data_IF_040011297111
#
_entry.id   IF_040011297111
#
_cell.length_a   1.000
_cell.length_b   1.000
_cell.length_c   1.000
_cell.angle_alpha   90.00
_cell.angle_beta   90.00
_cell.angle_gamma   90.00
#
_symmetry.space_group_name_H-M   'P 1'
#
loop_
_entity.id
_entity.type
_entity.pdbx_description
1 polymer ?
#
# COMPACT_ATOMS: atom_id res chain seq x y z
N UNK A 1 64.95 46.69 52.74
CA UNK A 1 64.44 45.50 52.60
C UNK A 1 63.42 45.52 51.38
N UNK A 2 64.05 44.53 50.25
CA UNK A 2 63.04 44.31 49.37
C UNK A 2 62.13 43.46 49.47
N UNK A 3 60.67 43.48 49.42
CA UNK A 3 59.34 42.89 49.73
C UNK A 3 60.24 41.71 48.21
N UNK A 4 60.46 40.01 48.09
CA UNK A 4 60.26 39.85 46.91
C UNK A 4 58.88 39.19 46.95
N UNK A 5 58.16 39.88 45.85
CA UNK A 5 56.73 39.48 45.29
C UNK A 5 57.26 37.56 44.88
N UNK A 6 56.60 36.96 45.41
CA UNK A 6 56.16 35.31 45.15
C UNK A 6 54.40 35.48 44.65
N UNK A 7 53.56 36.16 44.65
CA UNK A 7 52.60 36.08 44.32
C UNK A 7 52.31 35.07 42.59
N UNK A 8 53.06 35.06 42.06
CA UNK A 8 52.19 34.75 40.69
C UNK A 8 52.68 33.59 40.28
N UNK A 9 53.99 32.89 41.44
CA UNK A 9 53.93 31.38 41.37
C UNK A 9 53.33 30.16 42.04
N UNK A 10 52.96 30.99 43.30
CA UNK A 10 51.37 30.27 43.74
C UNK A 10 49.99 30.02 43.16
N UNK A 11 49.85 31.02 42.28
CA UNK A 11 48.99 30.70 41.67
C UNK A 11 48.78 30.03 40.88
N UNK A 12 49.94 30.17 39.96
CA UNK A 12 50.18 28.80 38.79
C UNK A 12 50.31 27.53 38.81
N UNK A 13 50.71 27.46 40.54
CA UNK A 13 50.38 25.49 40.76
C UNK A 13 49.29 25.90 41.55
N UNK A 14 48.90 26.36 41.92
CA UNK A 14 47.05 26.33 42.78
C UNK A 14 46.43 26.03 41.59
N UNK A 15 46.05 26.49 40.32
CA UNK A 15 45.63 26.63 39.34
C UNK A 15 46.06 25.62 38.65
N UNK A 16 47.14 25.38 38.11
CA UNK A 16 48.09 23.80 37.56
C UNK A 16 47.54 22.40 38.10
N UNK A 17 47.76 22.46 39.64
CA UNK A 17 47.36 21.20 40.50
C UNK A 17 45.75 21.09 40.74
N UNK A 18 45.10 22.33 40.83
CA UNK A 18 43.42 22.20 40.44
C UNK A 18 43.22 21.19 38.91
N UNK A 19 43.42 21.98 38.05
CA UNK A 19 43.15 21.29 36.86
C UNK A 19 43.80 19.79 36.59
N UNK A 20 44.77 19.14 37.10
CA UNK A 20 45.21 18.57 37.62
C UNK A 20 44.47 17.33 38.14
N UNK A 21 44.34 17.63 39.35
CA UNK A 21 43.35 17.47 40.48
C UNK A 21 41.80 16.70 39.54
N UNK A 22 41.22 17.77 38.67
CA UNK A 22 40.28 17.40 38.28
C UNK A 22 40.50 16.85 37.10
N UNK A 23 41.44 16.64 36.28
CA UNK A 23 41.76 16.14 35.17
C UNK A 23 41.98 14.21 35.71
N UNK A 24 42.73 14.35 36.94
CA UNK A 24 42.40 12.84 37.39
C UNK A 24 41.22 11.91 38.10
N UNK A 25 40.44 12.83 38.49
CA UNK A 25 39.75 12.84 39.20
C UNK A 25 38.20 12.41 37.84
N UNK A 26 37.98 13.08 36.96
CA UNK A 26 37.51 13.10 35.24
C UNK A 26 38.15 11.55 35.13
N UNK A 27 39.17 11.31 35.13
CA UNK A 27 39.83 9.93 34.55
C UNK A 27 40.09 8.79 35.51
N UNK A 28 39.97 9.03 36.56
CA UNK A 28 39.24 7.91 37.86
C UNK A 28 38.00 7.53 37.35
N UNK A 29 37.00 8.36 37.20
CA UNK A 29 35.51 8.17 37.04
C UNK A 29 35.33 7.40 35.87
N UNK A 30 36.08 7.67 34.80
CA UNK A 30 36.06 7.08 32.99
C UNK A 30 36.80 5.91 33.32
N UNK A 31 37.60 5.71 34.47
CA UNK A 31 37.84 3.67 34.50
C UNK A 31 37.15 3.03 34.97
N UNK A 32 35.60 3.63 35.79
CA UNK A 32 35.05 2.69 36.40
C UNK A 32 33.89 2.48 35.68
N UNK A 33 33.40 3.32 34.91
CA UNK A 33 32.08 3.18 34.24
C UNK A 33 31.72 1.71 33.54
N UNK A 34 32.99 1.27 32.23
CA UNK A 34 32.91 0.11 31.81
C UNK A 34 32.44 -0.99 32.29
N UNK A 35 33.37 -1.13 34.01
CA UNK A 35 32.60 -2.52 34.82
C UNK A 35 30.96 -2.11 35.15
N UNK A 36 30.64 -0.76 35.18
CA UNK A 36 29.01 -1.01 35.54
C UNK A 36 28.62 -1.11 34.29
N UNK A 37 28.84 -0.94 33.32
CA UNK A 37 27.96 -0.94 31.99
C UNK A 37 28.00 -2.52 31.93
N UNK A 38 29.16 -3.64 32.28
CA UNK A 38 29.28 -4.69 31.82
C UNK A 38 28.57 -5.35 33.19
N UNK A 39 28.13 -4.70 33.79
CA UNK A 39 27.74 -5.58 35.41
C UNK A 39 26.08 -5.28 34.99
N UNK A 40 25.53 -3.95 34.14
CA UNK A 40 24.23 -3.76 34.04
C UNK A 40 23.98 -4.37 32.96
N UNK A 41 24.79 -4.86 31.71
CA UNK A 41 24.63 -5.79 30.50
C UNK A 41 24.02 -7.42 31.34
N UNK A 42 25.06 -7.67 32.48
CA UNK A 42 25.02 -9.07 32.98
C UNK A 42 24.09 -9.11 33.70
N UNK A 43 23.19 -8.00 34.65
CA UNK A 43 22.18 -8.17 35.04
C UNK A 43 20.87 -7.95 34.41
N UNK A 44 20.68 -7.69 33.57
CA UNK A 44 19.74 -7.27 32.24
C UNK A 44 19.07 -6.00 32.66
N UNK A 45 19.88 -5.06 33.34
CA UNK A 45 19.23 -3.77 33.88
C UNK A 45 19.51 -3.01 32.28
N UNK A 46 18.57 -3.12 31.46
CA UNK A 46 19.42 -2.23 30.10
C UNK A 46 19.33 -0.70 30.18
N UNK A 47 17.87 -0.53 31.00
CA UNK A 47 17.94 1.10 31.03
C UNK A 47 19.50 1.58 31.41
N UNK A 48 20.04 1.24 32.64
CA UNK A 48 20.95 1.32 33.39
C UNK A 48 22.53 1.15 32.55
N UNK A 49 22.61 0.24 31.70
CA UNK A 49 23.67 -0.03 30.33
C UNK A 49 23.59 0.85 29.20
N UNK A 50 22.16 1.07 29.09
CA UNK A 50 22.16 2.52 27.70
C UNK A 50 22.69 4.00 28.44
N UNK A 51 22.32 4.23 29.78
CA UNK A 51 22.68 5.29 30.39
C UNK A 51 24.53 5.41 30.80
N UNK A 52 24.52 4.04 31.13
CA UNK A 52 26.48 4.31 31.36
C UNK A 52 27.02 3.95 30.07
N UNK A 53 26.21 3.78 28.91
CA UNK A 53 26.69 4.00 27.35
C UNK A 53 26.64 4.95 26.78
N UNK A 54 25.77 5.90 27.12
CA UNK A 54 25.87 7.08 26.52
C UNK A 54 26.97 7.58 27.19
N UNK A 55 27.00 7.62 28.48
CA UNK A 55 28.24 8.50 29.75
C UNK A 55 29.18 8.35 28.88
N UNK A 56 30.00 6.85 28.89
CA UNK A 56 31.26 6.72 28.00
C UNK A 56 31.15 7.07 26.67
N UNK A 57 29.82 7.58 26.00
CA UNK A 57 30.40 7.82 24.87
C UNK A 57 30.67 8.96 24.72
N UNK A 58 29.97 9.75 25.55
CA UNK A 58 30.14 11.74 25.74
C UNK A 58 31.59 11.91 26.08
N UNK A 59 32.26 10.78 26.88
CA UNK A 59 33.25 11.12 27.51
C UNK A 59 34.65 10.65 26.31
N UNK A 60 34.42 9.85 25.03
CA UNK A 60 35.28 9.46 24.39
C UNK A 60 34.74 10.37 23.29
N UNK A 61 35.69 11.42 23.46
CA UNK A 61 36.40 12.68 22.49
C UNK A 61 37.78 12.08 21.37
N UNK A 62 37.58 11.02 21.73
CA UNK A 62 39.01 10.88 20.86
C UNK A 62 38.90 9.46 20.66
N UNK A 63 37.95 8.50 20.89
CA UNK A 63 38.36 6.98 20.67
C UNK A 63 37.18 6.27 19.82
N UNK A 64 37.72 5.87 18.40
CA UNK A 64 36.30 5.54 17.33
C UNK A 64 35.24 4.44 17.74
N UNK A 65 35.63 3.36 18.37
CA UNK A 65 34.78 2.01 18.74
C UNK A 65 34.03 2.46 19.78
N UNK A 66 32.58 3.00 19.79
CA UNK A 66 31.48 2.51 20.62
C UNK A 66 31.21 1.36 21.44
N UNK A 67 31.33 0.86 22.02
CA UNK A 67 31.74 -0.40 23.33
C UNK A 67 30.79 -0.95 22.58
N UNK A 68 31.33 -2.60 22.20
CA UNK A 68 30.22 -4.12 22.17
C UNK A 68 29.13 -4.02 23.20
N UNK A 69 29.09 -3.89 24.26
CA UNK A 69 28.00 -4.06 25.56
C UNK A 69 26.80 -3.08 25.26
N UNK A 70 27.40 -2.01 24.98
CA UNK A 70 25.93 -0.63 24.52
C UNK A 70 25.71 -1.54 23.50
N UNK A 71 26.03 -1.98 22.69
CA UNK A 71 25.65 -2.93 21.20
C UNK A 71 24.34 -4.11 21.81
N UNK A 72 24.64 -4.66 22.94
CA UNK A 72 24.28 -5.65 23.37
C UNK A 72 22.96 -5.13 24.44
N UNK A 73 23.12 -4.10 24.87
CA UNK A 73 21.65 -3.52 25.76
C UNK A 73 20.71 -3.23 24.83
N UNK A 74 21.39 -2.72 23.33
CA UNK A 74 20.50 -1.35 22.50
C UNK A 74 19.71 -2.53 22.25
N UNK A 75 20.49 -3.98 21.21
CA UNK A 75 19.24 -5.10 20.80
C UNK A 75 18.51 -5.42 21.86
N UNK A 76 19.10 -5.81 23.14
CA UNK A 76 17.64 -6.51 23.60
C UNK A 76 16.71 -4.90 23.77
N UNK A 77 16.82 -4.22 24.05
CA UNK A 77 15.88 -3.01 24.27
C UNK A 77 15.10 -2.85 22.89
N UNK A 78 16.15 -2.78 21.99
CA UNK A 78 15.03 -3.20 20.72
C UNK A 78 13.81 -3.65 20.75
N UNK A 79 14.13 -5.01 20.93
CA UNK A 79 13.40 -5.95 20.98
C UNK A 79 12.61 -5.98 21.72
N UNK A 80 12.71 -5.45 23.17
CA UNK A 80 11.23 -5.62 24.09
C UNK A 80 10.45 -4.28 23.55
N UNK A 81 11.06 -3.32 23.07
CA UNK A 81 10.11 -2.30 22.40
C UNK A 81 9.23 -2.56 21.33
N UNK A 82 10.03 -3.88 20.82
CA UNK A 82 9.31 -4.29 19.37
C UNK A 82 7.90 -5.26 20.02
N UNK A 83 8.67 -6.11 20.86
CA UNK A 83 7.51 -7.14 21.29
C UNK A 83 6.48 -6.31 22.43
N UNK A 84 6.38 -5.26 22.88
CA UNK A 84 5.65 -4.47 23.81
C UNK A 84 5.13 -3.52 22.53
N UNK A 85 5.03 -3.51 21.48
CA UNK A 85 4.38 -2.83 20.49
C UNK A 85 4.55 -1.15 20.44
N UNK A 86 5.99 -0.82 20.68
CA UNK A 86 6.24 0.74 20.50
C UNK A 86 7.84 0.51 19.40
N UNK A 87 6.75 0.68 18.09
CA UNK A 87 7.49 0.38 16.73
C UNK A 87 8.58 1.41 17.02
N UNK A 88 8.27 2.43 17.22
CA UNK A 88 8.97 3.40 17.16
C UNK A 88 10.50 3.30 17.97
N UNK A 89 10.20 3.01 19.04
CA UNK A 89 11.45 3.20 19.83
C UNK A 89 12.50 2.03 19.24
N UNK A 90 11.98 0.79 19.29
CA UNK A 90 12.51 -0.66 18.58
C UNK A 90 13.41 0.04 17.13
N UNK A 91 12.81 0.75 16.22
CA UNK A 91 12.97 1.09 14.52
C UNK A 91 14.36 2.12 15.09
N UNK A 92 14.04 2.99 15.77
CA UNK A 92 15.34 4.18 16.42
C UNK A 92 16.69 3.03 16.28
N UNK A 93 16.20 2.50 18.11
CA UNK A 93 17.84 1.71 18.21
C UNK A 93 17.92 0.69 16.86
N UNK A 94 17.27 0.47 16.59
CA UNK A 94 17.55 -0.89 15.52
C UNK A 94 18.36 -0.13 14.73
N UNK A 95 17.99 0.95 13.93
CA UNK A 95 18.56 2.04 13.07
C UNK A 95 20.28 2.56 13.56
N UNK A 96 19.88 3.17 14.73
CA UNK A 96 21.41 3.02 15.30
C UNK A 96 22.29 2.15 15.55
N UNK A 97 22.10 0.82 15.96
CA UNK A 97 22.62 -0.09 15.71
C UNK A 97 23.28 -0.37 14.46
N UNK A 98 22.33 -0.34 13.10
CA UNK A 98 23.21 -0.73 11.94
C UNK A 98 24.32 0.75 11.66
N UNK A 99 24.01 1.90 12.04
CA UNK A 99 24.54 2.96 11.77
C UNK A 99 26.25 3.05 12.00
N UNK A 100 26.10 2.37 13.71
CA UNK A 100 27.06 2.64 14.28
C UNK A 100 28.52 1.31 14.51
N UNK A 101 27.39 0.56 13.34
CA UNK A 101 28.72 -0.39 12.74
C UNK A 101 29.49 -1.48 13.43
N UNK A 102 28.94 -1.49 14.93
CA UNK A 102 29.47 -2.53 16.20
C UNK A 102 28.99 -3.86 16.06
N UNK A 103 29.88 -4.58 16.42
CA UNK A 103 30.03 -6.30 16.57
C UNK A 103 30.38 -6.85 15.12
N UNK A 104 30.44 -8.13 14.75
CA UNK A 104 30.80 -9.32 14.22
C UNK A 104 30.65 -8.89 12.90
N UNK A 105 30.83 -9.05 11.86
CA UNK A 105 29.80 -8.99 10.17
C UNK A 105 28.15 -9.90 10.55
N UNK A 106 28.67 -10.49 11.00
CA UNK A 106 27.27 -11.48 11.48
C UNK A 106 26.10 -11.13 11.78
N UNK A 107 26.50 -10.16 12.55
CA UNK A 107 26.05 -9.25 13.79
C UNK A 107 25.49 -8.00 13.33
N UNK A 108 26.19 -7.43 12.31
CA UNK A 108 25.91 -6.56 11.73
C UNK A 108 25.29 -6.79 10.33
N UNK A 109 25.40 -8.16 9.88
CA UNK A 109 23.81 -8.43 9.23
C UNK A 109 22.52 -8.99 9.35
N UNK A 110 22.34 -9.19 10.48
CA UNK A 110 21.04 -9.84 11.33
C UNK A 110 20.86 -8.59 12.07
N UNK A 111 21.78 -6.91 12.08
CA UNK A 111 21.19 -5.97 12.48
C UNK A 111 20.43 -5.36 11.73
N UNK A 112 20.66 -5.40 9.84
CA UNK A 112 20.60 -4.99 8.89
C UNK A 112 19.19 -5.56 8.39
N UNK A 113 19.58 -7.18 8.71
CA UNK A 113 18.44 -7.75 8.05
C UNK A 113 16.93 -7.55 9.13
N UNK A 114 16.78 -7.34 10.41
CA UNK A 114 16.19 -7.27 11.31
C UNK A 114 15.38 -5.95 10.85
N UNK A 115 16.10 -4.67 10.99
CA UNK A 115 15.48 -3.76 10.15
C UNK A 115 14.40 -3.48 9.26
N UNK A 116 14.85 -4.71 8.23
CA UNK A 116 14.20 -4.55 7.55
C UNK A 116 13.08 -5.37 7.18
N UNK A 117 13.09 -6.18 7.87
CA UNK A 117 11.62 -7.28 8.12
C UNK A 117 11.24 -6.26 9.34
N UNK A 118 11.67 -5.76 10.15
CA UNK A 118 10.32 -4.84 10.97
C UNK A 118 9.60 -3.60 10.20
N UNK A 119 10.49 -3.12 9.47
CA UNK A 119 10.14 -2.01 8.55
C UNK A 119 9.17 -2.64 7.40
N UNK A 120 9.24 -3.45 7.01
CA UNK A 120 8.22 -4.49 6.13
C UNK A 120 7.22 -4.85 6.49
N UNK A 121 7.05 -5.46 8.12
CA UNK A 121 6.09 -5.80 8.86
C UNK A 121 4.96 -4.82 9.24
N UNK A 122 5.75 -3.46 9.32
CA UNK A 122 4.65 -2.05 9.42
C UNK A 122 3.49 -2.10 8.18
N UNK A 123 4.70 -2.06 7.28
CA UNK A 123 4.38 -1.73 5.93
C UNK A 123 2.69 -2.92 5.50
N UNK A 124 3.44 -3.88 5.40
CA UNK A 124 2.12 -4.52 5.59
C UNK A 124 0.85 -4.86 6.46
N UNK A 125 0.97 -4.93 7.86
CA UNK A 125 0.20 -4.74 8.57
C UNK A 125 -0.99 -3.49 8.32
N UNK A 126 -0.19 -2.41 8.07
CA UNK A 126 -0.80 -0.86 7.60
C UNK A 126 -1.34 -1.27 5.83
N UNK A 127 -0.95 -2.16 5.31
CA UNK A 127 -1.91 -2.52 3.92
C UNK A 127 -2.70 -3.75 3.94
N UNK A 128 -2.77 -4.07 5.13
CA UNK A 128 -4.08 -5.25 5.50
C UNK A 128 -4.85 -4.09 6.30
N UNK A 129 -5.10 -3.31 7.03
CA UNK A 129 -5.63 -2.51 7.78
C UNK A 129 -6.49 -1.48 6.93
N UNK A 130 -5.91 -0.67 5.74
CA UNK A 130 -6.28 -0.43 4.64
C UNK A 130 -6.85 -1.05 3.80
N UNK A 131 -6.66 -2.06 3.84
CA UNK A 131 -7.48 -3.27 3.00
C UNK A 131 -9.25 -2.88 3.32
N UNK A 132 -8.59 -3.19 4.87
CA UNK A 132 -10.10 -3.74 5.68
C UNK A 132 -11.00 -2.28 6.02
N UNK A 133 -10.53 -1.71 5.22
CA UNK A 133 -11.37 0.09 5.43
C UNK A 133 -10.95 0.51 6.97
N UNK A 134 -9.56 0.33 7.47
CA UNK A 134 -8.94 0.78 8.44
C UNK A 134 -8.09 1.87 8.28
N UNK A 135 -8.39 3.28 7.35
CA UNK A 135 -7.37 3.98 7.05
C UNK A 135 -6.88 4.41 8.46
N UNK A 136 -7.48 5.42 9.45
CA UNK A 136 -6.38 5.90 10.64
C UNK A 136 -5.46 4.60 11.24
N UNK A 137 -6.42 3.47 11.42
CA UNK A 137 -4.95 2.83 12.20
C UNK A 137 -4.10 2.13 11.28
N UNK A 138 -4.13 1.69 9.91
CA UNK A 138 -3.44 1.89 8.84
C UNK A 138 -1.95 3.28 8.85
N UNK A 139 -2.38 4.68 9.09
CA UNK A 139 -1.65 5.98 9.18
C UNK A 139 -0.63 5.59 10.65
N UNK A 140 -1.48 5.10 11.61
CA UNK A 140 -0.85 5.05 12.98
C UNK A 140 0.13 4.16 12.27
N UNK A 141 0.23 3.10 11.99
CA UNK A 141 1.26 1.88 11.77
C UNK A 141 2.24 2.37 11.24
N UNK A 142 1.63 3.38 10.23
CA UNK A 142 2.99 3.58 8.99
C UNK A 142 3.90 4.64 9.91
N UNK A 143 3.08 5.60 10.91
CA UNK A 143 3.74 6.85 11.57
C UNK A 143 5.28 6.65 12.00
N UNK A 144 5.72 5.51 12.20
CA UNK A 144 7.16 5.01 12.70
C UNK A 144 8.30 5.26 11.35
N UNK A 145 7.46 5.04 10.41
CA UNK A 145 8.46 4.65 9.15
C UNK A 145 8.58 5.67 8.48
N UNK A 146 7.78 6.92 8.97
CA UNK A 146 7.53 8.22 7.91
C UNK A 146 8.91 9.08 8.54
N UNK A 147 9.14 10.31 7.32
CA UNK A 147 10.30 11.13 8.06
C UNK A 147 9.43 12.45 8.35
N UNK A 148 9.21 12.90 9.82
CA UNK A 148 8.67 14.34 9.90
C UNK A 148 9.76 15.48 8.79
N UNK A 149 8.31 16.39 8.21
CA UNK A 149 9.12 17.23 7.51
C UNK A 149 9.25 16.87 6.20
N UNK A 150 9.07 15.36 5.76
CA UNK A 150 9.35 15.35 3.97
C UNK A 150 8.05 16.07 3.77
N UNK A 151 8.47 15.92 1.97
CA UNK A 151 6.90 17.18 1.16
C UNK A 151 5.73 16.22 0.96
N UNK A 152 5.01 16.59 1.36
CA UNK A 152 3.53 16.01 0.75
C UNK A 152 3.06 15.28 -0.35
N UNK A 153 2.75 14.09 -0.50
CA UNK A 153 2.58 13.04 -1.65
C UNK A 153 3.92 12.17 -1.82
N UNK A 154 4.85 11.77 -0.83
CA UNK A 154 6.29 11.29 -1.38
C UNK A 154 6.14 10.12 -0.41
N UNK A 155 5.17 9.90 0.97
CA UNK A 155 5.00 8.91 1.76
C UNK A 155 3.99 8.05 1.01
N UNK A 156 4.20 7.41 2.46
CA UNK A 156 2.72 5.82 1.61
C UNK A 156 1.41 6.60 2.44
N UNK A 157 2.01 7.09 3.59
CA UNK A 157 0.42 7.85 4.13
C UNK A 157 -0.72 8.61 3.29
N UNK A 158 0.19 9.25 3.07
CA UNK A 158 0.10 10.37 1.90
C UNK A 158 -0.91 9.75 0.48
N UNK A 159 -0.17 8.55 -0.11
CA UNK A 159 -0.63 7.93 -1.25
C UNK A 159 -2.16 7.03 -1.07
N UNK A 160 -1.81 6.84 0.67
CA UNK A 160 -3.25 6.10 0.86
C UNK A 160 -4.66 6.94 0.98
N UNK A 161 -4.52 8.34 1.93
CA UNK A 161 -5.14 9.12 2.41
C UNK A 161 -5.88 9.78 0.61
N UNK A 162 -5.07 9.87 -0.52
CA UNK A 162 -5.61 10.23 -1.99
C UNK A 162 -6.34 9.04 -2.20
N UNK A 163 -5.99 7.74 -2.54
CA UNK A 163 -6.71 6.60 -3.00
C UNK A 163 -8.10 6.45 -1.87
N UNK A 164 -8.02 6.60 -0.97
CA UNK A 164 -9.32 6.81 0.00
C UNK A 164 -10.19 7.33 -0.32
N UNK A 165 -9.91 8.95 -0.60
CA UNK A 165 -10.63 10.05 -0.87
C UNK A 165 -11.09 9.82 -2.04
N UNK A 166 -10.05 9.44 -3.25
CA UNK A 166 -10.74 9.41 -4.74
C UNK A 166 -11.97 8.38 -4.29
N UNK A 167 -11.70 7.49 -3.99
CA UNK A 167 -12.87 6.34 -3.78
C UNK A 167 -14.15 7.01 -3.11
N UNK A 168 -13.89 7.86 -1.90
CA UNK A 168 -15.07 7.97 -1.26
C UNK A 168 -15.79 9.36 -1.89
N UNK A 169 -15.23 9.39 -2.78
CA UNK A 169 -15.54 11.02 -3.69
C UNK A 169 -16.90 9.96 -5.09
N UNK A 170 -15.65 9.25 -5.47
CA UNK A 170 -16.56 8.41 -6.58
C UNK A 170 -18.02 7.72 -5.97
N UNK A 171 -17.67 7.42 -4.56
CA UNK A 171 -18.53 6.43 -4.28
C UNK A 171 -19.98 7.37 -3.69
N UNK A 172 -20.16 8.72 -3.59
CA UNK A 172 -21.40 9.65 -3.15
C UNK A 172 -21.59 10.01 -5.11
N UNK A 173 -20.45 9.97 -6.18
CA UNK A 173 -20.96 9.90 -7.09
C UNK A 173 -21.60 9.10 -7.42
N UNK A 174 -21.60 7.69 -7.36
CA UNK A 174 -21.94 6.71 -7.60
C UNK A 174 -23.86 6.73 -7.34
N UNK A 175 -23.57 7.00 -5.93
CA UNK A 175 -24.53 7.45 -5.66
C UNK A 175 -25.86 8.35 -6.06
N UNK A 176 -25.26 9.47 -6.67
CA UNK A 176 -25.74 10.74 -7.33
C UNK A 176 -26.79 10.18 -9.14
N UNK A 177 -25.25 9.52 -9.62
CA UNK A 177 -25.76 8.26 -10.91
C UNK A 177 -27.14 8.04 -10.67
N UNK A 178 -26.76 6.68 -9.80
CA UNK A 178 -27.76 5.58 -9.55
C UNK A 178 -29.37 6.49 -9.46
N UNK A 179 -29.21 8.00 -8.60
CA UNK A 179 -30.70 8.01 -7.98
C UNK A 179 -31.11 8.87 -8.81
N UNK A 180 -30.27 9.27 -10.26
CA UNK A 180 -30.44 10.08 -11.65
C UNK A 180 -30.83 9.10 -12.32
N UNK A 181 -30.66 7.69 -12.02
CA UNK A 181 -31.18 6.89 -13.16
C UNK A 181 -30.03 6.49 -14.87
N UNK A 182 -28.61 7.33 -14.16
CA UNK A 182 -27.63 7.76 -15.19
C UNK A 182 -27.38 6.22 -15.41
N UNK A 183 -27.66 5.17 -15.62
CA UNK A 183 -27.06 3.74 -15.27
C UNK A 183 -25.53 3.50 -16.22
N UNK A 184 -25.61 3.79 -17.71
CA UNK A 184 -23.78 3.97 -17.99
C UNK A 184 -23.06 4.15 -17.30
N UNK A 185 -23.34 5.71 -16.96
CA UNK A 185 -22.30 6.17 -16.20
C UNK A 185 -22.12 6.48 -14.66
N UNK A 186 -22.99 5.38 -14.24
CA UNK A 186 -23.17 4.87 -12.78
C UNK A 186 -22.10 3.42 -12.97
N UNK A 187 -22.78 2.78 -13.92
CA UNK A 187 -21.54 1.74 -14.11
C UNK A 187 -20.17 2.16 -14.59
N UNK A 188 -19.70 2.95 -15.07
CA UNK A 188 -18.41 3.63 -15.48
C UNK A 188 -17.75 4.12 -13.86
N UNK A 189 -18.38 4.64 -13.25
CA UNK A 189 -18.33 5.28 -12.26
C UNK A 189 -17.65 3.91 -11.03
N UNK A 190 -18.46 2.73 -11.18
CA UNK A 190 -18.37 1.41 -10.57
C UNK A 190 -17.37 0.87 -11.04
N UNK A 191 -16.77 0.84 -12.36
CA UNK A 191 -15.55 0.27 -12.52
C UNK A 191 -14.07 1.27 -12.44
N UNK A 192 -14.50 2.37 -11.74
CA UNK A 192 -13.22 3.02 -11.25
C UNK A 192 -12.92 3.05 -10.10
N UNK A 193 -13.61 2.18 -8.90
CA UNK A 193 -13.87 1.85 -7.90
C UNK A 193 -12.57 0.62 -7.44
N UNK A 194 -11.13 1.64 -7.47
CA UNK A 194 -10.21 0.34 -7.45
C UNK A 194 -9.56 0.24 -5.57
N UNK A 195 -10.23 0.34 -4.61
CA UNK A 195 -10.37 -0.10 -3.13
C UNK A 195 -11.07 -0.99 -2.59
N UNK A 196 -10.60 -2.08 -2.13
CA UNK A 196 -11.20 -3.59 -2.05
C UNK A 196 -12.81 -2.98 -1.34
N UNK A 197 -12.12 -2.75 0.33
CA UNK A 197 -13.58 -1.88 0.88
C UNK A 197 -14.90 -1.19 0.29
N UNK A 198 -14.36 -0.21 -0.86
CA UNK A 198 -15.08 0.74 -1.21
C UNK A 198 -15.83 0.02 -2.16
N UNK A 199 -15.31 -1.33 -2.85
CA UNK A 199 -16.20 -2.23 -4.26
C UNK A 199 -17.05 -2.83 -3.64
N UNK A 200 -16.39 -4.02 -1.84
CA UNK A 200 -17.68 -4.26 -0.96
C UNK A 200 -18.83 -3.76 -1.12
N UNK A 201 -18.63 -2.24 -0.27
CA UNK A 201 -19.63 -1.33 0.04
C UNK A 201 -20.42 -0.98 -1.02
N UNK A 202 -20.26 -0.94 -2.13
CA UNK A 202 -20.28 -0.31 -3.45
C UNK A 202 -21.21 -1.76 -4.19
N UNK A 203 -21.69 -2.95 -3.62
CA UNK A 203 -22.14 -4.21 -4.43
C UNK A 203 -23.26 -4.04 -4.02
N UNK A 204 -24.61 -3.27 -3.34
CA UNK A 204 -25.76 -3.25 -3.56
C UNK A 204 -26.30 -2.40 -4.73
N UNK A 205 -25.28 -1.61 -4.75
CA UNK A 205 -25.32 -0.69 -5.89
C UNK A 205 -25.03 -0.95 -7.03
N UNK A 206 -23.96 -1.74 -6.87
CA UNK A 206 -23.69 -2.81 -8.21
C UNK A 206 -24.55 -3.50 -8.92
N UNK A 207 -25.40 -4.08 -7.95
CA UNK A 207 -26.28 -4.90 -8.61
C UNK A 207 -27.31 -4.27 -8.62
N UNK A 208 -28.07 -2.79 -7.96
CA UNK A 208 -29.38 -2.24 -9.11
C UNK A 208 -28.84 -2.21 -10.32
N UNK A 209 -27.76 -1.02 -10.25
CA UNK A 209 -27.18 -1.21 -11.89
C UNK A 209 -26.86 -1.88 -12.57
N UNK A 210 -26.68 -3.17 -12.57
CA UNK A 210 -26.45 -4.56 -13.67
C UNK A 210 -28.08 -4.62 -13.50
N UNK A 211 -28.73 -4.96 -12.75
CA UNK A 211 -30.47 -4.83 -13.18
C UNK A 211 -31.20 -3.93 -13.97
N UNK A 212 -30.79 -2.75 -13.37
CA UNK A 212 -31.23 -1.78 -14.65
C UNK A 212 -30.88 -1.70 -16.19
N UNK A 213 -29.76 -2.21 -15.82
CA UNK A 213 -28.78 -2.03 -17.53
C UNK A 213 -29.79 -3.64 -18.12
N UNK A 214 -29.89 -4.33 -17.88
CA UNK A 214 -30.22 -5.55 -18.34
C UNK A 214 -31.95 -5.37 -18.54
N UNK A 215 -32.71 -4.61 -17.07
CA UNK A 215 -34.02 -4.83 -17.76
C UNK A 215 -34.30 -3.54 -19.18
N UNK A 216 -33.56 -2.49 -19.36
CA UNK A 216 -33.02 -1.69 -20.53
C UNK A 216 -32.70 -2.67 -21.91
N UNK A 217 -31.73 -3.04 -21.65
CA UNK A 217 -31.58 -4.55 -22.83
C UNK A 217 -32.71 -5.36 -23.27
N UNK A 218 -33.58 -5.76 -22.48
CA UNK A 218 -34.35 -6.56 -22.71
C UNK A 218 -35.70 -5.87 -23.31
N UNK A 219 -35.89 -4.50 -22.62
CA UNK A 219 -36.87 -3.70 -23.52
C UNK A 219 -36.55 -3.23 -24.47
N UNK A 220 -35.03 -2.50 -25.31
CA UNK A 220 -34.86 -2.82 -26.21
C UNK A 220 -34.44 -3.56 -27.41
N UNK A 221 -34.56 -4.99 -27.03
CA UNK A 221 -34.41 -6.34 -27.92
C UNK A 221 -35.94 -6.16 -28.18
N UNK A 222 -37.30 -6.20 -26.92
CA UNK A 222 -38.63 -6.63 -27.60
C UNK A 222 -38.55 -5.34 -28.45
N UNK A 223 -38.12 -3.78 -28.34
CA UNK A 223 -38.50 -2.58 -29.52
C UNK A 223 -37.85 -2.65 -30.00
N UNK A 224 -36.31 -3.83 -30.45
CA UNK A 224 -35.92 -3.99 -32.21
C UNK A 224 -36.58 -5.06 -32.82
N UNK A 225 -37.28 -5.88 -31.93
CA UNK A 225 -38.31 -6.65 -32.67
C UNK A 225 -39.53 -5.72 -32.66
N UNK A 226 -38.90 -4.75 -33.32
CA UNK A 226 -41.00 -4.24 -33.60
C UNK A 226 -41.25 -5.09 -34.98
N UNK A 227 -42.75 -5.86 -35.02
CA UNK A 227 -43.12 -6.77 -35.55
C UNK A 227 -42.30 -6.96 -37.07
N UNK A 228 -41.19 -8.11 -37.18
CA UNK A 228 -40.59 -8.36 -38.38
C UNK A 228 -41.72 -8.28 -39.28
N UNK A 229 -41.35 -7.25 -40.61
CA UNK A 229 -42.38 -7.77 -41.78
C UNK A 229 -42.36 -9.18 -41.93
N UNK A 230 -43.57 -9.43 -41.61
CA UNK A 230 -43.44 -11.20 -41.88
C UNK A 230 -43.24 -11.49 -43.29
N UNK A 231 -42.07 -12.49 -43.15
CA UNK A 231 -42.15 -13.39 -45.03
C UNK A 231 -44.14 -13.88 -44.83
N UNK A 232 -44.33 -13.11 -45.84
CA UNK A 232 -45.46 -13.64 -46.43
C UNK A 232 -44.88 -15.05 -47.12
N UNK A 233 -44.27 -15.78 -47.02
CA UNK A 233 -43.40 -16.92 -47.69
C UNK A 233 -43.44 -17.81 -46.58
N UNK A 234 -44.50 -19.39 -46.31
CA UNK A 234 -44.18 -20.11 -45.16
C UNK A 234 -42.43 -19.82 -44.75
N UNK A 235 -42.42 -19.80 -43.51
CA UNK A 235 -41.05 -20.22 -42.98
C UNK A 235 -40.39 -21.52 -43.19
N UNK A 236 -41.51 -22.66 -42.54
CA UNK A 236 -41.02 -23.88 -42.51
C UNK A 236 -40.35 -24.12 -43.77
N UNK A 237 -41.56 -24.02 -44.68
CA UNK A 237 -41.50 -24.21 -46.03
C UNK A 237 -40.01 -23.51 -46.84
N UNK A 238 -39.86 -22.58 -46.56
CA UNK A 238 -38.51 -21.67 -46.97
C UNK A 238 -37.21 -22.51 -46.32
N UNK A 239 -37.14 -22.46 -45.18
CA UNK A 239 -36.34 -23.63 -44.25
C UNK A 239 -35.94 -24.71 -45.03
N UNK A 240 -36.93 -25.65 -44.93
CA UNK A 240 -36.68 -26.89 -46.04
C UNK A 240 -35.89 -26.45 -47.02
N UNK A 241 -36.57 -25.71 -47.82
CA UNK A 241 -35.72 -25.23 -49.12
C UNK A 241 -34.45 -25.05 -49.55
N UNK A 242 -34.10 -24.56 -48.58
CA UNK A 242 -32.89 -23.81 -48.25
C UNK A 242 -32.08 -24.48 -47.49
N UNK A 243 -32.08 -25.86 -46.29
CA UNK A 243 -31.64 -27.13 -46.00
C UNK A 243 -31.23 -27.80 -47.18
N UNK A 244 -32.38 -28.47 -48.19
CA UNK A 244 -31.67 -29.11 -48.93
C UNK A 244 -30.76 -28.85 -49.74
N UNK A 245 -31.06 -27.37 -50.18
CA UNK A 245 -29.79 -26.33 -51.12
C UNK A 245 -27.97 -26.27 -50.13
N UNK A 246 -28.80 -26.46 -48.89
CA UNK A 246 -27.22 -26.53 -47.99
C UNK A 246 -26.58 -27.67 -48.03
N UNK A 247 -27.53 -29.15 -48.19
CA UNK A 247 -27.36 -30.63 -47.83
C UNK A 247 -26.65 -31.15 -49.86
N UNK A 248 -26.96 -30.05 -51.05
CA UNK A 248 -26.21 -30.32 -51.57
C UNK A 248 -24.81 -29.31 -52.23
N UNK A 249 -24.35 -28.66 -50.61
CA UNK A 249 -22.95 -28.18 -50.99
C UNK A 249 -23.51 -26.82 -51.40
N UNK A 250 -24.50 -26.17 -51.70
CA UNK A 250 -24.58 -24.64 -51.75
C UNK A 250 -24.15 -23.88 -50.20
N UNK A 251 -24.13 -22.66 -50.71
CA UNK A 251 -22.73 -21.72 -49.76
C UNK A 251 -24.69 -21.26 -48.86
N UNK A 252 -24.59 -20.65 -47.75
CA UNK A 252 -25.60 -20.42 -47.48
C UNK A 252 -27.11 -19.02 -47.89
N UNK A 253 -25.84 -18.18 -48.68
CA UNK A 253 -26.51 -16.99 -49.03
C UNK A 253 -27.25 -17.41 -50.34
N UNK A 254 -26.38 -18.34 -50.90
CA UNK A 254 -27.17 -18.54 -52.60
C UNK A 254 -28.02 -20.08 -52.33
N UNK A 255 -27.73 -20.29 -51.36
CA UNK A 255 -29.39 -21.41 -50.71
C UNK A 255 -30.14 -20.94 -49.91
N UNK A 256 -30.28 -19.55 -49.69
CA UNK A 256 -31.47 -18.95 -49.10
C UNK A 256 -32.12 -17.79 -50.54
N UNK A 257 -31.43 -17.12 -51.31
CA UNK A 257 -31.66 -16.82 -52.38
C UNK A 257 -32.33 -17.39 -53.21
N UNK A 258 -31.84 -19.05 -53.79
CA UNK A 258 -32.64 -19.99 -54.43
C UNK A 258 -34.06 -20.96 -53.99
N UNK A 259 -33.16 -20.77 -52.58
CA UNK A 259 -35.12 -21.62 -52.07
C UNK A 259 -36.07 -20.53 -52.04
N UNK A 260 -35.98 -19.06 -51.95
CA UNK A 260 -36.72 -18.18 -51.96
C UNK A 260 -37.25 -17.98 -52.88
N UNK A 261 -36.61 -18.26 -54.01
CA UNK A 261 -36.64 -17.81 -55.71
C UNK A 261 -37.79 -19.33 -56.22
N UNK A 262 -37.72 -20.74 -55.48
CA UNK A 262 -38.54 -21.96 -55.80
C UNK A 262 -39.49 -21.27 -55.02
N UNK A 263 -39.69 -21.09 -53.79
CA UNK A 263 -41.55 -20.61 -53.72
C UNK A 263 -41.96 -19.17 -54.40
N UNK A 264 -41.71 -18.92 -55.28
CA UNK A 264 -42.11 -17.76 -55.46
C UNK A 264 -41.67 -16.56 -55.13
N UNK A 265 -40.82 -16.77 -54.53
CA UNK A 265 -40.39 -15.32 -53.99
C UNK A 265 -39.58 -14.61 -54.25
N UNK A 266 -39.31 -13.17 -53.74
CA UNK A 266 -38.48 -11.92 -54.33
C UNK A 266 -37.72 -11.74 -53.27
N UNK A 267 -36.52 -11.59 -53.27
CA UNK A 267 -35.25 -10.94 -52.41
C UNK A 267 -35.82 -9.55 -52.07
N UNK A 268 -36.13 -9.09 -51.20
CA UNK A 268 -36.53 -7.99 -50.59
C UNK A 268 -34.96 -6.87 -49.30
N UNK A 269 -34.46 -6.39 -49.83
CA UNK A 269 -33.31 -5.72 -48.76
C UNK A 269 -33.89 -4.91 -47.48
N UNK A 270 -33.98 -5.04 -46.80
CA UNK A 270 -34.92 -4.31 -45.60
C UNK A 270 -33.54 -3.83 -44.66
N UNK A 271 -32.97 -2.71 -44.98
CA UNK A 271 -31.93 -2.07 -43.73
C UNK A 271 -30.84 -3.81 -43.77
N UNK A 272 -30.41 -3.76 -42.80
CA UNK A 272 -28.82 -4.82 -42.70
C UNK A 272 -29.43 -6.20 -43.03
N UNK A 273 -30.79 -6.93 -42.84
CA UNK A 273 -31.12 -8.02 -43.09
C UNK A 273 -32.00 -7.93 -44.56
N UNK A 274 -32.08 -9.58 -45.06
CA UNK A 274 -32.65 -9.76 -46.85
C UNK A 274 -33.65 -10.48 -46.59
N UNK A 275 -35.13 -10.27 -47.01
CA UNK A 275 -36.37 -10.82 -46.60
C UNK A 275 -36.96 -11.30 -48.11
N UNK A 276 -37.25 -12.65 -47.67
CA UNK A 276 -38.15 -13.66 -48.83
C UNK A 276 -39.74 -13.17 -48.69
N UNK A 277 -39.92 -11.98 -49.84
CA UNK A 277 -41.58 -11.65 -49.66
C UNK A 277 -42.26 -12.39 -51.49
N UNK A 278 -43.42 -13.03 -50.71
CA UNK A 278 -44.15 -13.85 -51.93
C UNK A 278 -44.24 -12.44 -53.35
N UNK A 279 -44.23 -13.24 -54.59
CA UNK A 279 -44.63 -12.01 -55.73
C UNK A 279 -46.02 -12.07 -55.95
N UNK A 280 -47.31 -12.54 -54.88
CA UNK A 280 -48.47 -11.95 -55.39
C UNK A 280 -49.42 -11.90 -53.48
N UNK A 281 -50.16 -10.64 -53.75
CA UNK A 281 -50.80 -10.90 -52.53
C UNK A 281 -51.60 -11.46 -51.49
#
# INVERSE_FOLDING_TARGET
MALRRHLPSFWLIATLGGVASLCGYAYWWEQQLPGRLREAASQGDLEACLRYGEQLAALRWLDREAPSEQAVCRRRQAELAWEGGDSTQALNLQSQLVNSNVGSEEQRRSDRSRLLQWRQALRERALDQFRAGDLEQALITLSPLEQKGQRPGTQLSDSLRETWNRNKVDHERLKDKVQRQQWWEALSVLNQLDHPWWQTHALPLRRQVEEAIQNLRDRQEHHSHGALPAHTVDPERLNTAVEERLSSGMDPWSAFVAGCADLGGELVEEGPESLCKSKRP
#
